data_IF_994220100122
#
_entry.id   IF_994220100122
#
_cell.length_a   1.000
_cell.length_b   1.000
_cell.length_c   1.000
_cell.angle_alpha   90.00
_cell.angle_beta   90.00
_cell.angle_gamma   90.00
#
_symmetry.space_group_name_H-M   'P 1'
#
loop_
_entity.id
_entity.type
_entity.pdbx_description
1 polymer ?
#
# COMPACT_ATOMS: atom_id res chain seq x y z
N UNK A 1 -24.80 6.85 44.90
CA UNK A 1 -25.05 6.76 46.49
C UNK A 1 -25.73 8.25 46.25
N UNK A 2 -26.80 8.63 47.08
CA UNK A 2 -27.65 9.89 47.43
C UNK A 2 -26.34 10.66 48.40
N UNK A 3 -26.13 11.54 48.10
CA UNK A 3 -25.08 12.33 48.94
C UNK A 3 -25.66 12.73 49.98
N UNK A 4 -24.78 12.36 51.66
CA UNK A 4 -25.15 12.50 52.76
C UNK A 4 -26.03 14.20 53.14
N UNK A 5 -25.96 14.78 52.10
CA UNK A 5 -26.59 16.49 51.82
C UNK A 5 -28.49 15.46 51.44
N UNK A 6 -28.23 14.82 50.36
CA UNK A 6 -29.72 14.59 49.93
C UNK A 6 -30.93 13.88 50.63
N UNK A 7 -29.81 12.90 51.37
CA UNK A 7 -30.52 12.24 52.65
C UNK A 7 -31.11 12.56 54.01
N UNK A 8 -29.97 14.34 54.11
CA UNK A 8 -30.51 15.10 55.02
C UNK A 8 -31.33 16.09 54.97
N UNK A 9 -31.48 16.25 53.35
CA UNK A 9 -32.68 16.82 52.64
C UNK A 9 -34.23 16.04 52.68
N UNK A 10 -34.11 14.69 52.41
CA UNK A 10 -35.43 13.72 52.23
C UNK A 10 -35.39 13.99 54.28
N UNK A 11 -34.77 13.59 54.59
CA UNK A 11 -35.30 13.35 56.06
C UNK A 11 -36.01 14.96 56.80
N UNK A 12 -35.61 16.25 55.94
CA UNK A 12 -36.01 17.47 56.76
C UNK A 12 -37.33 17.60 55.92
N UNK A 13 -38.07 17.28 54.48
CA UNK A 13 -39.09 16.74 54.28
C UNK A 13 -40.25 15.75 54.79
N UNK A 14 -39.70 14.85 55.33
CA UNK A 14 -40.17 13.82 56.08
C UNK A 14 -40.68 14.22 57.44
N UNK A 15 -40.05 15.02 57.72
CA UNK A 15 -40.16 15.72 59.28
C UNK A 15 -41.08 16.80 59.32
N UNK A 16 -40.91 17.87 57.93
CA UNK A 16 -42.02 19.12 57.99
C UNK A 16 -43.38 18.60 57.63
N UNK A 17 -42.92 17.57 56.57
CA UNK A 17 -44.84 16.73 56.25
C UNK A 17 -45.38 16.61 57.23
N UNK A 18 -44.49 15.99 58.20
CA UNK A 18 -45.24 15.47 59.69
C UNK A 18 -45.35 16.18 60.28
N UNK A 19 -45.11 16.93 60.58
CA UNK A 19 -45.49 18.55 61.38
C UNK A 19 -46.35 19.01 60.63
N UNK A 20 -46.78 19.25 59.82
CA UNK A 20 -47.78 19.43 58.71
C UNK A 20 -48.92 18.83 59.06
N UNK A 21 -49.28 17.35 58.82
CA UNK A 21 -49.87 16.38 59.43
C UNK A 21 -50.43 16.53 60.78
N UNK A 22 -50.01 16.79 61.22
CA UNK A 22 -49.50 16.67 62.97
C UNK A 22 -50.87 17.80 63.46
N UNK A 23 -50.69 19.11 62.50
CA UNK A 23 -51.11 20.35 62.57
C UNK A 23 -52.22 20.36 61.52
N UNK A 24 -52.85 19.72 60.99
CA UNK A 24 -53.82 19.67 60.29
C UNK A 24 -55.06 18.49 61.06
N UNK A 25 -54.12 17.30 61.72
CA UNK A 25 -54.56 16.52 62.40
C UNK A 25 -55.34 17.26 64.24
N UNK A 26 -54.71 18.22 64.48
CA UNK A 26 -54.76 19.17 65.66
C UNK A 26 -56.39 19.67 65.31
N UNK A 27 -55.90 20.69 64.24
CA UNK A 27 -57.14 21.61 63.73
C UNK A 27 -58.27 21.36 63.61
N UNK A 28 -58.40 19.76 62.74
CA UNK A 28 -59.63 19.28 62.14
C UNK A 28 -60.32 18.87 63.89
N UNK A 29 -59.43 18.73 64.93
CA UNK A 29 -60.32 17.91 66.49
C UNK A 29 -60.54 19.16 66.87
N UNK A 30 -59.87 20.04 66.95
CA UNK A 30 -60.11 21.24 67.50
C UNK A 30 -61.67 21.74 66.87
N UNK A 31 -61.54 21.65 65.35
CA UNK A 31 -62.90 22.02 64.62
C UNK A 31 -64.31 20.92 65.00
N UNK A 32 -64.15 19.94 65.54
CA UNK A 32 -65.04 19.15 66.05
C UNK A 32 -64.95 19.01 67.85
N UNK A 33 -64.84 19.80 68.18
CA UNK A 33 -64.92 20.39 69.59
C UNK A 33 -65.93 21.41 69.93
N UNK A 34 -65.52 22.06 68.56
CA UNK A 34 -66.06 23.98 68.51
C UNK A 34 -65.21 24.93 69.60
N UNK A 35 -63.82 24.20 70.00
CA UNK A 35 -63.16 25.21 70.35
C UNK A 35 -62.26 26.32 69.06
N UNK A 36 -62.07 27.74 69.58
CA UNK A 36 -61.68 28.36 68.25
C UNK A 36 -60.03 27.97 68.72
N UNK A 37 -60.05 27.94 67.17
CA UNK A 37 -58.20 27.93 66.37
C UNK A 37 -57.52 28.23 67.53
N UNK A 38 -56.15 28.07 67.60
CA UNK A 38 -54.91 28.93 67.86
C UNK A 38 -54.54 29.95 67.18
N UNK A 39 -54.62 29.98 66.19
CA UNK A 39 -54.23 30.42 65.33
C UNK A 39 -54.76 30.58 64.02
N UNK A 40 -54.66 32.05 63.27
CA UNK A 40 -55.35 32.44 61.95
C UNK A 40 -55.12 31.48 60.75
N UNK A 41 -54.79 30.05 60.78
CA UNK A 41 -54.11 29.28 60.37
C UNK A 41 -52.53 29.34 59.63
N UNK A 42 -52.13 30.77 60.13
CA UNK A 42 -50.44 30.84 59.74
C UNK A 42 -49.48 30.10 60.15
N UNK A 43 -49.26 29.41 61.12
CA UNK A 43 -48.55 28.65 61.24
C UNK A 43 -48.41 26.88 59.84
N UNK A 44 -49.80 26.98 59.86
CA UNK A 44 -49.88 26.39 58.53
C UNK A 44 -49.39 26.14 57.77
N UNK A 45 -49.72 27.78 56.99
CA UNK A 45 -49.18 28.46 55.97
C UNK A 45 -47.54 28.57 55.97
N UNK A 46 -46.96 28.51 56.86
CA UNK A 46 -45.24 28.48 57.34
C UNK A 46 -44.85 27.17 57.05
N UNK A 47 -45.58 26.06 57.39
CA UNK A 47 -44.73 25.07 57.69
C UNK A 47 -45.30 24.17 55.67
N UNK A 48 -46.54 24.74 55.08
CA UNK A 48 -46.36 24.83 53.92
C UNK A 48 -45.72 25.33 52.48
N UNK A 49 -45.27 26.80 53.03
CA UNK A 49 -44.59 27.16 52.04
C UNK A 49 -42.73 26.61 52.66
N UNK A 50 -42.41 26.39 53.89
CA UNK A 50 -41.02 25.67 53.88
C UNK A 50 -41.41 24.51 53.02
N UNK A 51 -42.07 23.64 52.91
CA UNK A 51 -42.62 22.37 52.05
C UNK A 51 -42.30 22.02 50.65
N UNK A 52 -42.66 23.93 50.67
CA UNK A 52 -42.84 24.07 48.78
C UNK A 52 -41.12 24.36 48.90
N UNK A 53 -40.70 25.30 49.34
CA UNK A 53 -39.40 25.76 49.86
C UNK A 53 -38.62 24.48 49.34
N UNK A 54 -38.49 23.59 50.10
CA UNK A 54 -37.85 22.35 50.40
C UNK A 54 -37.80 21.42 49.02
N UNK A 55 -39.32 21.18 48.69
CA UNK A 55 -39.18 20.97 47.21
C UNK A 55 -38.80 21.42 45.70
N UNK A 56 -39.18 22.38 45.68
CA UNK A 56 -38.24 23.42 44.84
C UNK A 56 -36.65 23.65 44.58
N UNK A 57 -36.63 23.22 46.06
CA UNK A 57 -34.73 23.20 45.99
C UNK A 57 -34.46 22.17 45.76
N UNK A 58 -35.10 20.62 46.18
CA UNK A 58 -34.92 19.69 45.44
C UNK A 58 -35.12 19.57 44.23
N UNK A 59 -36.27 19.92 43.53
CA UNK A 59 -36.17 19.97 41.78
C UNK A 59 -34.90 20.46 41.55
N UNK A 60 -34.52 21.45 41.86
CA UNK A 60 -33.22 22.46 40.93
C UNK A 60 -32.36 21.57 41.06
N UNK A 61 -31.79 20.81 42.28
CA UNK A 61 -30.80 20.13 42.71
C UNK A 61 -30.67 18.21 41.64
N UNK A 62 -32.09 17.93 41.27
CA UNK A 62 -32.01 16.92 40.31
C UNK A 62 -31.92 17.60 39.33
N UNK A 63 -32.74 18.84 38.78
CA UNK A 63 -31.87 19.45 37.08
C UNK A 63 -30.67 19.15 37.14
N UNK A 64 -30.09 20.09 37.89
CA UNK A 64 -28.76 20.22 38.26
C UNK A 64 -27.91 19.39 37.99
N UNK A 65 -28.25 18.20 38.67
CA UNK A 65 -27.54 16.89 38.50
C UNK A 65 -27.89 16.10 36.95
N UNK A 66 -29.35 16.33 36.35
CA UNK A 66 -29.18 15.30 35.11
C UNK A 66 -28.06 16.71 34.21
N UNK A 67 -28.20 17.96 34.40
CA UNK A 67 -27.46 18.83 33.71
C UNK A 67 -26.18 18.57 33.45
N UNK A 68 -25.58 18.12 34.86
CA UNK A 68 -24.08 17.54 34.65
C UNK A 68 -23.81 16.26 33.89
N UNK A 69 -24.63 15.20 34.28
CA UNK A 69 -24.30 13.90 33.84
C UNK A 69 -24.22 14.49 31.79
N UNK A 70 -25.57 14.79 31.81
CA UNK A 70 -25.63 15.23 30.25
C UNK A 70 -24.64 16.00 29.76
N UNK A 71 -23.97 16.91 30.34
CA UNK A 71 -22.66 17.72 30.18
C UNK A 71 -21.59 16.87 29.95
N UNK A 72 -21.28 16.20 31.36
CA UNK A 72 -19.84 15.03 31.01
C UNK A 72 -19.97 13.63 30.13
N UNK A 73 -21.31 13.46 29.39
CA UNK A 73 -21.58 12.43 28.69
C UNK A 73 -21.63 13.23 26.84
N UNK A 74 -21.25 14.52 27.00
CA UNK A 74 -21.30 15.36 25.62
C UNK A 74 -19.93 15.23 25.61
N UNK A 75 -19.39 15.56 26.86
CA UNK A 75 -17.57 16.20 27.33
C UNK A 75 -17.16 14.04 26.59
N UNK A 76 -17.59 13.14 26.81
CA UNK A 76 -17.33 12.10 26.92
C UNK A 76 -17.31 11.69 25.47
N UNK A 77 -19.01 11.35 24.97
CA UNK A 77 -18.71 11.63 23.43
C UNK A 77 -17.67 12.21 22.31
N UNK A 78 -17.70 13.50 22.43
CA UNK A 78 -16.49 14.26 21.87
C UNK A 78 -15.25 13.81 21.39
N UNK A 79 -14.52 13.62 22.46
CA UNK A 79 -13.19 12.55 22.76
C UNK A 79 -13.41 11.04 22.27
N UNK A 80 -14.70 10.80 22.43
CA UNK A 80 -15.15 9.38 21.87
C UNK A 80 -15.17 9.63 20.07
N UNK A 81 -15.36 10.56 19.77
CA UNK A 81 -15.43 10.68 18.25
C UNK A 81 -13.69 11.22 17.71
N UNK A 82 -13.13 12.15 18.85
CA UNK A 82 -12.07 12.26 18.67
C UNK A 82 -10.91 11.39 18.36
N UNK A 83 -11.31 10.14 19.04
CA UNK A 83 -10.65 8.93 19.04
C UNK A 83 -10.63 8.46 17.86
N UNK A 84 -11.59 7.81 17.32
CA UNK A 84 -12.16 7.19 16.26
C UNK A 84 -11.57 7.37 14.96
N UNK A 85 -11.61 9.17 14.91
CA UNK A 85 -10.57 10.00 14.25
C UNK A 85 -8.96 9.41 13.69
N UNK A 86 -8.58 9.55 15.10
CA UNK A 86 -6.93 9.26 15.13
C UNK A 86 -6.78 7.66 15.11
N UNK A 87 -8.01 6.98 15.36
CA UNK A 87 -7.57 5.64 14.67
C UNK A 87 -7.67 5.29 13.31
N UNK A 88 -8.71 6.10 13.06
CA UNK A 88 -8.52 5.75 11.33
C UNK A 88 -7.53 6.34 10.60
N UNK A 89 -6.81 7.38 11.45
CA UNK A 89 -5.36 8.19 10.64
C UNK A 89 -4.48 7.03 10.65
N UNK A 90 -4.51 6.39 11.84
CA UNK A 90 -3.61 5.33 12.08
C UNK A 90 -3.86 4.43 11.45
N UNK A 91 -4.62 3.97 11.12
CA UNK A 91 -4.93 2.86 9.99
C UNK A 91 -4.97 3.26 8.89
N UNK A 92 -5.18 4.29 8.19
CA UNK A 92 -5.07 4.70 7.06
C UNK A 92 -3.45 4.72 6.82
N UNK A 93 -2.66 5.85 7.62
CA UNK A 93 -1.02 5.84 7.64
C UNK A 93 -0.77 4.15 7.24
N UNK A 94 -1.08 3.38 8.22
CA UNK A 94 -0.47 1.82 8.25
C UNK A 94 -0.56 1.29 6.82
N UNK A 95 -1.88 1.32 6.53
CA UNK A 95 -2.01 0.83 5.33
C UNK A 95 -1.29 1.04 4.05
N UNK A 96 -0.80 2.65 3.86
CA UNK A 96 0.30 3.29 3.12
C UNK A 96 1.44 2.87 3.15
N UNK A 97 2.22 2.62 4.50
CA UNK A 97 3.42 2.48 4.62
C UNK A 97 3.23 1.02 4.33
N UNK A 98 2.44 0.01 3.93
CA UNK A 98 2.27 -1.46 3.94
C UNK A 98 2.61 -1.26 2.21
N UNK A 99 1.84 -0.21 1.42
CA UNK A 99 1.83 -0.20 0.01
C UNK A 99 3.30 0.43 -0.31
N UNK A 100 3.72 1.03 0.01
CA UNK A 100 5.12 1.50 0.00
C UNK A 100 5.70 0.80 0.46
N UNK A 101 5.94 -0.19 1.23
CA UNK A 101 6.88 -1.36 1.32
C UNK A 101 6.89 -2.43 0.48
N UNK A 102 5.33 -2.29 -0.08
CA UNK A 102 4.93 -3.51 -1.44
C UNK A 102 5.88 -2.61 -2.16
N UNK A 103 6.05 -2.12 -2.44
CA UNK A 103 7.16 -1.23 -3.87
C UNK A 103 8.15 -2.10 -4.23
N UNK A 104 7.93 -2.99 -5.25
CA UNK A 104 8.88 -3.62 -5.88
C UNK A 104 9.85 -2.60 -7.15
N UNK A 105 11.10 -2.37 -7.12
CA UNK A 105 11.25 -1.35 -8.51
C UNK A 105 12.07 -2.76 -8.62
N UNK A 106 12.14 -2.56 -10.11
CA UNK A 106 12.40 -3.57 -11.39
C UNK A 106 13.77 -3.80 -11.21
N UNK A 107 14.97 -3.26 -10.34
CA UNK A 107 16.50 -3.20 -10.04
C UNK A 107 16.77 -4.61 -9.15
N UNK A 108 15.79 -5.30 -8.38
CA UNK A 108 15.75 -6.26 -7.38
C UNK A 108 15.46 -7.27 -8.30
N UNK A 109 15.17 -7.65 -9.54
CA UNK A 109 15.15 -8.64 -10.43
C UNK A 109 16.12 -8.80 -11.56
N UNK A 110 17.12 -7.73 -11.53
CA UNK A 110 18.22 -7.70 -12.47
C UNK A 110 19.05 -8.62 -12.08
N UNK A 111 19.50 -9.61 -12.70
CA UNK A 111 20.84 -10.43 -12.65
C UNK A 111 22.02 -9.53 -12.78
N UNK A 112 22.61 -8.74 -11.74
CA UNK A 112 24.07 -8.27 -11.63
C UNK A 112 25.13 -8.64 -11.55
N UNK A 113 26.07 -7.99 -12.10
CA UNK A 113 27.32 -8.80 -12.16
C UNK A 113 28.39 -8.89 -10.25
N UNK A 114 28.65 -10.26 -10.07
CA UNK A 114 29.22 -9.44 -8.72
C UNK A 114 29.95 -9.23 -8.02
N UNK A 115 30.01 -8.51 -7.00
CA UNK A 115 30.64 -7.96 -6.50
C UNK A 115 32.55 -7.71 -6.33
N UNK A 116 32.70 -8.61 -6.59
CA UNK A 116 34.08 -8.84 -6.80
C UNK A 116 34.67 -8.55 -8.14
N UNK A 117 33.48 -9.36 -9.07
CA UNK A 117 34.30 -8.87 -10.79
C UNK A 117 33.96 -7.83 -11.17
N UNK A 118 32.63 -6.74 -10.14
CA UNK A 118 32.65 -5.31 -10.66
C UNK A 118 33.61 -4.72 -9.80
N UNK A 119 34.22 -4.75 -8.74
CA UNK A 119 35.38 -4.11 -8.17
C UNK A 119 36.67 -4.79 -9.04
N UNK A 120 36.84 -5.64 -9.49
CA UNK A 120 38.29 -6.03 -10.55
C UNK A 120 37.83 -5.43 -12.05
N UNK A 121 36.42 -5.16 -12.47
CA UNK A 121 36.21 -4.50 -14.11
C UNK A 121 35.95 -3.35 -14.18
N UNK A 122 35.03 -2.40 -13.06
CA UNK A 122 34.69 -1.25 -12.93
C UNK A 122 35.76 -0.23 -13.64
N UNK A 123 35.61 0.87 -13.90
CA UNK A 123 36.41 1.75 -14.17
C UNK A 123 36.32 2.94 -12.95
N UNK A 124 37.69 3.66 -12.45
CA UNK A 124 37.62 4.51 -11.36
C UNK A 124 36.49 5.31 -11.12
N UNK A 125 35.57 5.69 -12.00
CA UNK A 125 34.48 6.79 -12.05
C UNK A 125 33.65 5.84 -10.91
N UNK A 126 33.24 4.59 -11.07
CA UNK A 126 32.01 4.02 -10.66
C UNK A 126 32.33 3.28 -9.24
N UNK A 127 33.94 3.38 -8.85
CA UNK A 127 34.75 3.20 -7.50
C UNK A 127 34.43 3.95 -6.49
N UNK A 128 33.97 5.30 -7.48
CA UNK A 128 33.42 6.60 -6.12
C UNK A 128 32.12 5.85 -4.83
N UNK A 129 32.58 6.31 -3.98
CA UNK A 129 31.64 6.68 -3.15
C UNK A 129 30.90 5.39 -2.35
N UNK A 130 32.19 4.43 -2.65
CA UNK A 130 31.30 2.60 -1.80
C UNK A 130 31.09 2.76 -0.57
N UNK A 131 31.79 3.58 0.22
CA UNK A 131 30.96 3.43 2.06
C UNK A 131 29.35 3.39 2.02
N UNK A 132 28.77 4.03 0.91
CA UNK A 132 27.10 3.97 0.79
C UNK A 132 26.69 2.98 -0.12
N UNK A 133 25.94 1.92 0.51
CA UNK A 133 25.51 1.05 -0.17
C UNK A 133 24.18 1.30 -1.26
N UNK A 134 23.70 2.28 -1.06
CA UNK A 134 22.90 3.44 -2.02
C UNK A 134 23.60 3.63 -3.52
N UNK A 135 24.59 4.37 -3.06
CA UNK A 135 25.79 4.74 -4.00
C UNK A 135 26.43 3.67 -4.91
N UNK A 136 26.75 2.73 -4.18
CA UNK A 136 27.38 1.68 -4.90
C UNK A 136 26.35 0.84 -5.70
N UNK A 137 24.97 0.60 -5.43
CA UNK A 137 24.26 -0.16 -6.32
C UNK A 137 23.91 0.86 -7.32
N UNK A 138 23.46 1.56 -7.30
CA UNK A 138 23.41 2.79 -8.36
C UNK A 138 24.84 2.54 -8.99
N UNK A 139 25.68 2.82 -8.98
CA UNK A 139 27.16 2.89 -9.59
C UNK A 139 27.43 1.30 -10.48
N UNK A 140 26.91 0.12 -9.57
CA UNK A 140 27.03 -1.29 -10.07
C UNK A 140 25.46 -1.12 -11.57
N UNK A 141 24.53 -0.52 -10.83
CA UNK A 141 23.45 -0.70 -12.12
C UNK A 141 23.85 0.39 -13.61
N UNK A 142 25.14 1.30 -13.34
CA UNK A 142 24.86 2.12 -14.14
C UNK A 142 25.88 1.47 -14.99
N UNK A 143 27.38 0.59 -14.31
CA UNK A 143 27.93 -0.12 -15.03
C UNK A 143 27.34 -0.96 -15.55
N UNK A 144 26.74 -2.42 -15.39
CA UNK A 144 25.86 -2.77 -16.08
C UNK A 144 25.41 -2.77 -16.84
N UNK A 145 24.65 -1.25 -17.06
CA UNK A 145 23.99 -0.34 -18.37
C UNK A 145 24.81 -0.77 -19.24
N UNK A 146 26.13 0.32 -18.75
CA UNK A 146 27.08 0.18 -20.00
C UNK A 146 27.57 -0.87 -21.15
N UNK A 147 27.73 -1.72 -20.30
CA UNK A 147 28.41 -3.27 -20.19
C UNK A 147 27.49 -3.88 -21.65
N UNK A 148 26.21 -3.93 -20.50
CA UNK A 148 25.23 -4.72 -21.47
C UNK A 148 24.97 -3.46 -22.76
N UNK A 149 25.01 -1.92 -23.17
CA UNK A 149 25.06 -1.50 -24.32
C UNK A 149 26.01 -1.96 -25.40
N UNK A 150 27.16 -2.02 -24.66
CA UNK A 150 28.57 -2.29 -25.50
C UNK A 150 28.23 -3.74 -26.03
N UNK A 151 27.79 -4.52 -25.02
CA UNK A 151 27.75 -5.92 -26.11
C UNK A 151 26.39 -5.99 -26.92
N UNK A 152 25.56 -5.31 -26.63
CA UNK A 152 23.60 -5.19 -28.36
C UNK A 152 25.26 -4.63 -29.06
N UNK A 153 25.67 -3.41 -28.87
CA UNK A 153 26.49 -2.70 -30.16
C UNK A 153 27.25 -3.64 -31.04
N UNK A 154 28.06 -4.96 -30.07
CA UNK A 154 29.16 -5.52 -30.56
C UNK A 154 28.01 -7.14 -31.22
N UNK A 155 27.16 -7.32 -30.96
CA UNK A 155 26.32 -8.11 -31.59
C UNK A 155 26.09 -7.92 -32.68
N UNK A 156 25.37 -6.53 -32.92
CA UNK A 156 24.67 -5.65 -33.84
C UNK A 156 25.83 -5.76 -34.98
N UNK A 157 26.86 -5.34 -34.79
CA UNK A 157 28.13 -5.20 -35.29
C UNK A 157 28.32 -6.86 -36.17
N UNK A 158 28.00 -7.50 -35.35
CA UNK A 158 28.86 -9.30 -35.77
C UNK A 158 27.69 -9.60 -36.45
N UNK A 159 26.40 -9.38 -36.01
CA UNK A 159 25.46 -10.10 -37.03
C UNK A 159 25.56 -9.28 -38.30
N UNK A 160 25.73 -8.01 -38.39
CA UNK A 160 25.88 -7.49 -39.69
C UNK A 160 27.10 -8.08 -40.32
N UNK A 161 27.89 -8.41 -39.98
CA UNK A 161 29.11 -8.84 -40.71
C UNK A 161 28.79 -10.27 -41.12
N UNK A 162 28.06 -11.18 -39.98
CA UNK A 162 27.30 -12.34 -40.61
C UNK A 162 26.73 -12.47 -41.88
N UNK A 163 25.72 -11.83 -41.44
CA UNK A 163 25.04 -11.42 -42.76
C UNK A 163 25.27 -11.07 -44.23
N UNK A 164 26.66 -10.17 -43.94
CA UNK A 164 27.61 -9.80 -45.62
C UNK A 164 28.20 -11.11 -46.07
N UNK A 165 28.83 -11.94 -44.88
CA UNK A 165 29.70 -13.26 -45.36
C UNK A 165 28.58 -14.43 -45.89
N UNK A 166 27.56 -14.38 -44.94
CA UNK A 166 26.52 -15.43 -46.12
C UNK A 166 25.99 -14.71 -47.11
N UNK A 167 26.20 -13.72 -47.57
CA UNK A 167 25.40 -12.78 -48.97
C UNK A 167 26.64 -13.14 -49.88
N UNK A 168 28.02 -13.47 -49.46
CA UNK A 168 29.18 -13.08 -50.14
C UNK A 168 29.39 -14.60 -50.68
N UNK A 169 29.14 -15.76 -49.71
CA UNK A 169 29.44 -17.12 -49.80
C UNK A 169 28.21 -18.10 -50.52
N UNK A 170 27.43 -17.09 -50.69
CA UNK A 170 25.88 -17.04 -51.65
C UNK A 170 25.86 -16.79 -52.94
N UNK A 171 26.90 -16.11 -52.94
CA UNK A 171 27.62 -14.83 -54.36
C UNK A 171 28.75 -16.68 -55.12
N UNK A 172 29.06 -16.16 -54.08
CA UNK A 172 30.43 -17.34 -54.64
C UNK A 172 29.69 -18.78 -54.95
N UNK A 173 29.31 -19.15 -54.77
CA UNK A 173 28.60 -20.17 -54.58
C UNK A 173 27.66 -20.91 -56.00
N UNK A 174 27.28 -19.22 -56.32
CA UNK A 174 25.94 -19.03 -57.11
C UNK A 174 26.85 -18.53 -58.16
N UNK A 175 28.73 -18.53 -58.52
CA UNK A 175 29.70 -18.31 -59.52
C UNK A 175 29.83 -19.79 -59.63
N UNK A 176 30.15 -20.41 -59.14
CA UNK A 176 30.72 -21.67 -58.68
C UNK A 176 30.04 -22.80 -59.37
N UNK A 177 28.28 -22.55 -58.99
CA UNK A 177 27.57 -23.35 -60.16
C UNK A 177 27.26 -23.02 -61.44
N UNK A 178 27.55 -21.85 -61.86
CA UNK A 178 27.74 -21.42 -63.20
C UNK A 178 28.92 -22.00 -64.00
N UNK A 179 30.08 -22.10 -62.79
CA UNK A 179 31.32 -22.66 -63.62
C UNK A 179 31.71 -24.46 -63.78
N UNK A 180 30.76 -24.70 -63.21
CA UNK A 180 30.57 -26.36 -63.07
C UNK A 180 29.83 -26.57 -64.13
N UNK A 181 28.32 -25.95 -64.66
CA UNK A 181 27.38 -25.82 -65.60
C UNK A 181 28.84 -25.70 -66.81
N UNK A 182 29.03 -24.56 -67.19
CA UNK A 182 30.32 -24.13 -67.98
C UNK A 182 31.02 -26.00 -68.24
N UNK A 183 31.56 -26.20 -67.48
CA UNK A 183 32.42 -26.91 -67.82
C UNK A 183 31.84 -28.34 -67.75
N UNK A 184 30.64 -28.48 -67.34
CA UNK A 184 30.18 -30.21 -67.83
C UNK A 184 29.30 -29.30 -69.57
N UNK A 185 29.16 -28.77 -70.00
CA UNK A 185 28.96 -28.10 -71.13
C UNK A 185 29.84 -27.71 -72.02
N UNK A 186 31.22 -27.73 -71.82
CA UNK A 186 32.11 -27.62 -72.63
C UNK A 186 33.10 -29.23 -72.40
N UNK A 187 33.24 -30.01 -71.35
CA UNK A 187 33.02 -31.74 -71.57
C UNK A 187 32.47 -32.58 -72.45
N UNK A 188 31.05 -31.86 -72.09
CA UNK A 188 29.85 -32.57 -73.15
C UNK A 188 30.13 -32.03 -74.62
N UNK A 189 30.68 -31.20 -75.02
CA UNK A 189 31.20 -30.43 -76.65
C UNK A 189 32.53 -31.19 -76.78
N UNK A 190 33.56 -31.56 -75.78
CA UNK A 190 35.05 -32.25 -75.95
C UNK A 190 34.53 -33.67 -76.67
N UNK A 191 33.60 -34.22 -76.02
CA UNK A 191 33.51 -35.84 -76.25
C UNK A 191 33.53 -36.05 -77.59
N UNK A 192 32.78 -35.37 -78.49
CA UNK A 192 32.83 -35.91 -79.96
C UNK A 192 34.49 -35.45 -80.50
N UNK A 193 35.09 -34.77 -80.08
CA UNK A 193 36.38 -34.90 -80.58
C UNK A 193 37.23 -35.51 -79.79
N UNK A 194 37.02 -36.02 -78.59
CA UNK A 194 37.67 -37.13 -78.23
C UNK A 194 37.57 -38.48 -78.94
N UNK A 195 36.01 -39.06 -79.21
CA UNK A 195 35.62 -39.80 -80.19
C UNK A 195 36.86 -40.19 -81.48
N UNK A 196 36.37 -39.42 -81.92
CA UNK A 196 37.48 -38.59 -83.61
C UNK A 196 38.83 -39.17 -82.83
N UNK A 197 39.47 -38.57 -82.02
CA UNK A 197 40.56 -38.73 -82.00
C UNK A 197 40.98 -40.30 -81.47
N UNK A 198 40.27 -41.08 -80.66
CA UNK A 198 40.41 -42.46 -80.53
C UNK A 198 40.57 -43.32 -81.69
N UNK A 199 39.05 -42.77 -82.69
CA UNK A 199 39.24 -43.74 -83.44
C UNK A 199 40.16 -43.39 -84.30
N UNK A 200 41.23 -42.43 -84.62
CA UNK A 200 42.39 -42.25 -85.40
C UNK A 200 43.48 -42.86 -84.60
N UNK A 201 43.51 -42.90 -83.27
CA UNK A 201 44.82 -43.61 -82.59
C UNK A 201 44.59 -45.17 -82.74
N UNK A 202 43.18 -45.77 -82.91
CA UNK A 202 42.85 -47.46 -83.29
C UNK A 202 43.60 -47.51 -84.39
N UNK A 203 43.17 -46.68 -85.74
CA UNK A 203 43.40 -46.77 -87.35
C UNK A 203 45.06 -47.12 -87.28
N UNK A 204 45.66 -45.63 -86.43
CA UNK A 204 47.53 -45.78 -86.09
C UNK A 204 47.83 -47.30 -86.05
N UNK A 205 47.16 -47.53 -84.37
CA UNK A 205 47.72 -48.62 -83.65
C UNK A 205 46.95 -50.51 -84.97
N UNK A 206 45.96 -50.37 -85.62
CA UNK A 206 46.02 -51.17 -86.08
C UNK A 206 46.69 -51.37 -87.78
N UNK A 207 47.15 -50.23 -88.02
CA UNK A 207 48.42 -49.98 -88.95
C UNK A 207 49.88 -50.32 -89.05
N UNK A 208 49.97 -50.88 -87.68
CA UNK A 208 51.87 -50.87 -87.19
C UNK A 208 52.07 -52.38 -86.53
N UNK A 209 50.51 -52.53 -86.24
CA UNK A 209 50.41 -54.19 -85.71
C UNK A 209 50.13 -55.56 -86.86
N UNK A 210 49.96 -55.14 -88.16
CA UNK A 210 50.18 -55.54 -89.26
C UNK A 210 51.59 -55.49 -90.24
#
# INVERSE_FOLDING_TARGET
>A
MPTTTQTQQLQAIAATAKDAQDLLSSYMQLKQTGEPLPDDGQELLDTLDTLYDLHSSMYAATRDSKQETANAKSAMDEKHIGLQNVMYEKRHLLEEIVKCRAFRSLYQDVELVPIEEFHARAPKEYLENQDNPHQLMINRLKFEQLERTSLREQQEKLQAERLALIRENRKAQEKLDRFDKLLDDFVQAATPLEEALQEEKKATTTTIAS
#
